data_IF_063759771809
#
_entry.id   IF_063759771809
#
_cell.length_a   1.000
_cell.length_b   1.000
_cell.length_c   1.000
_cell.angle_alpha   90.00
_cell.angle_beta   90.00
_cell.angle_gamma   90.00
#
_symmetry.space_group_name_H-M   'P 1'
#
loop_
_entity.id
_entity.type
_entity.pdbx_description
1 polymer ?
#
# COMPACT_ATOMS: atom_id res chain seq x y z
N UNK A 1 -28.62 -16.61 -1.49
CA UNK A 1 -28.20 -16.20 -0.75
C UNK A 1 -26.83 -16.45 -0.83
N UNK A 2 -26.06 -17.08 -1.21
CA UNK A 2 -24.56 -17.60 -1.82
C UNK A 2 -24.56 -16.17 -2.75
N UNK A 3 -25.52 -16.48 -3.62
CA UNK A 3 -25.48 -15.18 -4.68
C UNK A 3 -25.05 -13.79 -4.14
N UNK A 4 -25.60 -13.58 -3.29
CA UNK A 4 -25.51 -12.28 -2.38
C UNK A 4 -24.89 -11.95 -1.72
N UNK A 5 -23.71 -12.99 -1.08
CA UNK A 5 -22.56 -12.65 -0.91
C UNK A 5 -21.32 -13.01 -1.07
N UNK A 6 -21.29 -13.63 -2.81
CA UNK A 6 -20.71 -13.02 -3.59
C UNK A 6 -20.55 -12.16 -4.67
N UNK A 7 -22.03 -11.44 -4.25
CA UNK A 7 -21.91 -9.90 -5.37
C UNK A 7 -21.35 -8.91 -3.89
N UNK A 8 -21.26 -9.10 -2.63
CA UNK A 8 -20.75 -8.21 -1.71
C UNK A 8 -19.06 -8.55 -1.90
N UNK A 9 -18.73 -9.87 -1.34
CA UNK A 9 -17.30 -9.86 -1.87
C UNK A 9 -16.60 -9.20 -2.84
N UNK A 10 -17.08 -9.21 -3.97
CA UNK A 10 -16.55 -8.70 -5.26
C UNK A 10 -16.69 -7.17 -5.27
N UNK A 11 -17.51 -6.46 -4.52
CA UNK A 11 -18.08 -4.80 -4.40
C UNK A 11 -16.78 -5.00 -3.68
N UNK A 12 -16.43 -5.46 -2.29
CA UNK A 12 -15.45 -5.55 -1.59
C UNK A 12 -13.91 -5.30 -2.33
N UNK A 13 -13.65 -6.54 -2.94
CA UNK A 13 -12.44 -6.79 -4.15
C UNK A 13 -12.66 -4.89 -4.83
N UNK A 14 -13.21 -5.17 -5.46
CA UNK A 14 -13.00 -3.19 -5.94
C UNK A 14 -13.03 -2.57 -4.88
N UNK A 15 -13.32 -2.36 -3.72
CA UNK A 15 -13.16 -1.35 -2.84
C UNK A 15 -11.46 -1.39 -2.69
N UNK A 16 -10.79 -2.70 -2.26
CA UNK A 16 -9.70 -3.16 -2.02
C UNK A 16 -8.55 -2.66 -2.85
N UNK A 17 -9.06 -3.10 -4.22
CA UNK A 17 -8.14 -2.33 -5.80
C UNK A 17 -8.10 -1.18 -5.43
N UNK A 18 -9.25 -0.22 -5.32
CA UNK A 18 -9.21 1.45 -5.29
C UNK A 18 -8.24 1.94 -4.36
N UNK A 19 -8.43 1.51 -3.22
CA UNK A 19 -7.21 1.86 -2.16
C UNK A 19 -6.06 1.38 -2.53
N UNK A 20 -5.30 0.43 -2.58
CA UNK A 20 -4.31 0.34 -3.68
C UNK A 20 -3.71 1.13 -4.76
N UNK A 21 -4.46 0.94 -5.31
CA UNK A 21 -4.07 2.24 -6.72
C UNK A 21 -3.95 3.59 -6.12
N UNK A 22 -4.67 4.18 -5.45
CA UNK A 22 -4.38 5.92 -4.87
C UNK A 22 -2.81 5.58 -4.09
N UNK A 23 -3.04 4.12 -2.81
CA UNK A 23 -1.72 4.24 -2.03
C UNK A 23 -0.52 3.89 -3.02
N UNK A 24 -0.67 3.10 -3.73
CA UNK A 24 0.24 3.25 -4.94
C UNK A 24 1.01 4.28 -5.33
N UNK A 25 -0.42 5.29 -6.41
CA UNK A 25 -0.10 6.56 -7.00
C UNK A 25 0.68 7.40 -6.00
N UNK A 26 0.09 7.29 -4.61
CA UNK A 26 0.77 8.17 -3.12
C UNK A 26 2.19 7.65 -2.69
N UNK A 27 2.27 6.62 -3.00
CA UNK A 27 3.91 6.22 -2.79
C UNK A 27 5.06 6.48 -4.02
N UNK A 28 4.51 6.69 -5.20
CA UNK A 28 5.12 6.83 -6.39
C UNK A 28 5.33 8.45 -6.48
N UNK A 29 4.16 9.29 -6.01
CA UNK A 29 4.45 10.90 -6.07
C UNK A 29 5.31 11.62 -5.14
N UNK A 30 5.50 10.45 -3.87
CA UNK A 30 6.23 10.92 -2.40
C UNK A 30 7.51 10.90 -3.08
N UNK A 31 7.81 9.33 -3.61
CA UNK A 31 9.45 9.39 -3.71
C UNK A 31 9.96 10.49 -4.86
N UNK A 32 9.10 10.64 -5.74
CA UNK A 32 8.98 11.74 -7.09
C UNK A 32 9.28 12.75 -5.91
N UNK A 33 8.73 13.59 -5.05
CA UNK A 33 9.19 14.30 -4.78
C UNK A 33 9.85 14.56 -3.86
N UNK A 34 10.42 13.66 -3.51
CA UNK A 34 11.52 13.09 -2.88
C UNK A 34 12.68 13.99 -3.31
N UNK A 35 12.84 12.75 -4.61
CA UNK A 35 14.02 13.15 -5.30
C UNK A 35 14.50 14.42 -6.43
N UNK A 36 12.82 14.99 -6.33
CA UNK A 36 13.16 15.84 -7.14
C UNK A 36 13.18 17.20 -6.37
N UNK A 37 13.05 17.03 -5.30
CA UNK A 37 12.66 18.39 -4.15
C UNK A 37 11.31 19.20 -4.85
N UNK A 38 10.07 18.54 -4.96
CA UNK A 38 9.42 18.99 -5.82
C UNK A 38 7.88 18.94 -4.01
N UNK A 39 8.15 20.64 -3.68
CA UNK A 39 7.14 20.83 -2.51
C UNK A 39 5.74 21.14 -2.90
N UNK A 40 5.84 21.23 -4.35
CA UNK A 40 4.41 21.10 -4.71
C UNK A 40 3.56 19.86 -5.09
N UNK A 41 4.12 18.90 -5.63
CA UNK A 41 3.77 17.11 -5.69
C UNK A 41 3.57 16.84 -4.15
N UNK A 42 4.85 17.13 -2.98
CA UNK A 42 4.45 16.27 -1.76
C UNK A 42 3.43 17.19 -1.19
N UNK A 43 2.96 18.21 -1.11
CA UNK A 43 1.66 18.85 -0.36
C UNK A 43 0.34 18.00 -1.07
N UNK A 44 0.41 17.45 -2.54
CA UNK A 44 -0.36 16.94 -2.89
C UNK A 44 -0.75 15.31 -2.18
N UNK A 45 0.58 14.89 -2.36
CA UNK A 45 0.53 13.83 -1.05
C UNK A 45 -0.24 13.33 0.12
N UNK A 46 0.45 14.52 0.93
CA UNK A 46 -0.16 14.90 2.17
C UNK A 46 -1.80 15.38 2.18
N UNK A 47 -2.38 15.99 1.32
CA UNK A 47 -3.54 16.32 1.31
C UNK A 47 -4.26 15.15 1.22
N UNK A 48 -4.19 13.90 0.36
CA UNK A 48 -4.60 12.75 -0.26
C UNK A 48 -4.55 12.15 0.59
N UNK A 49 -3.91 11.59 1.45
CA UNK A 49 -3.62 10.88 2.60
C UNK A 49 -5.25 10.93 3.29
N UNK A 50 -5.66 11.62 3.81
CA UNK A 50 -7.13 11.97 4.09
C UNK A 50 -8.05 10.76 3.40
N UNK A 51 -7.69 10.94 2.38
CA UNK A 51 -8.90 10.16 1.47
C UNK A 51 -8.46 8.67 1.30
N UNK A 52 -7.33 8.21 1.37
CA UNK A 52 -6.84 7.31 1.91
C UNK A 52 -7.57 6.58 3.37
N UNK A 53 -7.66 7.45 4.39
CA UNK A 53 -7.87 7.17 5.73
C UNK A 53 -9.78 6.29 5.40
N UNK A 54 -10.17 7.38 4.97
CA UNK A 54 -11.56 7.50 4.68
C UNK A 54 -12.14 5.94 3.62
N UNK A 55 -10.70 5.68 3.28
CA UNK A 55 -11.14 4.62 2.16
C UNK A 55 -11.04 3.37 2.89
N UNK A 56 -10.30 3.38 3.97
CA UNK A 56 -9.96 2.11 4.89
C UNK A 56 -11.30 1.85 6.06
N UNK A 57 -11.56 3.33 6.17
CA UNK A 57 -12.75 2.95 7.19
C UNK A 57 -13.98 2.63 6.54
N UNK A 58 -14.07 3.36 5.54
CA UNK A 58 -15.22 2.47 4.40
C UNK A 58 -15.04 1.19 4.16
N UNK A 59 -13.99 0.26 3.91
CA UNK A 59 -13.68 -0.85 4.06
C UNK A 59 -14.14 -1.93 4.75
N UNK A 60 -13.51 -1.17 6.19
CA UNK A 60 -13.81 -1.74 7.82
C UNK A 60 -15.34 -1.83 7.98
N UNK A 61 -15.87 -1.05 7.50
CA UNK A 61 -17.42 -1.05 8.02
C UNK A 61 -17.84 -2.29 6.95
N UNK A 62 -18.00 -2.16 5.61
CA UNK A 62 -18.19 -2.84 4.54
C UNK A 62 -17.76 -4.77 5.10
N UNK A 63 -16.95 -4.69 5.67
CA UNK A 63 -16.62 -5.99 6.23
C UNK A 63 -17.00 -6.20 7.28
N UNK A 64 -17.12 -5.54 8.29
CA UNK A 64 -18.21 -5.60 9.93
C UNK A 64 -19.73 -6.01 9.41
N UNK A 65 -20.33 -5.44 8.12
CA UNK A 65 -21.44 -5.51 7.66
C UNK A 65 -21.75 -6.38 7.09
N UNK A 66 -20.58 -7.16 6.35
CA UNK A 66 -20.85 -8.45 5.61
C UNK A 66 -20.68 -9.64 6.93
N UNK A 67 -19.66 -9.91 7.63
CA UNK A 67 -20.15 -10.82 8.75
C UNK A 67 -21.28 -10.81 9.34
N UNK A 68 -21.94 -9.73 9.64
CA UNK A 68 -23.03 -9.40 10.78
C UNK A 68 -24.04 -9.95 9.55
N UNK A 69 -24.24 -9.58 8.47
CA UNK A 69 -25.81 -10.02 7.78
C UNK A 69 -25.69 -11.60 7.32
N UNK A 70 -24.32 -11.94 6.90
CA UNK A 70 -24.18 -13.37 6.38
C UNK A 70 -23.75 -14.43 7.15
N UNK A 71 -23.03 -13.92 8.16
CA UNK A 71 -22.55 -15.17 9.09
C UNK A 71 -21.42 -16.06 8.29
N UNK A 72 -20.83 -15.55 7.53
CA UNK A 72 -19.65 -16.52 6.74
C UNK A 72 -19.02 -17.46 7.57
N UNK A 73 -18.33 -18.27 7.05
CA UNK A 73 -17.45 -19.72 7.70
C UNK A 73 -16.58 -20.05 6.89
N UNK A 74 -15.94 -20.88 7.56
CA UNK A 74 -14.65 -21.50 6.78
C UNK A 74 -13.86 -20.13 5.65
N UNK A 75 -14.09 -20.29 4.53
CA UNK A 75 -13.22 -20.08 3.46
C UNK A 75 -13.22 -18.48 3.59
N UNK A 76 -14.50 -18.16 3.58
CA UNK A 76 -15.33 -16.61 3.17
C UNK A 76 -15.23 -15.91 4.55
N UNK A 77 -15.34 -16.37 6.05
CA UNK A 77 -14.41 -15.66 7.29
C UNK A 77 -13.43 -15.48 6.79
N UNK A 78 -12.08 -16.24 6.62
CA UNK A 78 -11.14 -16.42 6.31
C UNK A 78 -10.38 -14.94 5.27
N UNK A 79 -11.26 -15.23 4.29
CA UNK A 79 -10.90 -13.72 2.99
C UNK A 79 -11.44 -13.04 4.03
N UNK A 80 -12.79 -12.33 4.49
CA UNK A 80 -12.78 -11.04 5.26
C UNK A 80 -11.77 -10.87 5.84
N UNK A 81 -11.46 -11.20 7.29
CA UNK A 81 -10.45 -10.81 8.15
C UNK A 81 -8.79 -11.06 7.17
N UNK A 82 -8.43 -11.64 6.26
CA UNK A 82 -7.47 -11.31 5.67
C UNK A 82 -7.58 -10.01 5.05
N UNK A 83 -8.91 -9.54 4.28
CA UNK A 83 -8.86 -7.94 3.84
C UNK A 83 -8.88 -6.98 4.84
N UNK A 84 -9.44 -7.12 6.15
CA UNK A 84 -9.64 -6.50 7.17
C UNK A 84 -7.67 -5.84 7.84
N UNK A 85 -7.27 -7.09 7.68
CA UNK A 85 -5.80 -6.90 8.16
C UNK A 85 -5.00 -6.32 6.87
N UNK A 86 -5.16 -6.26 5.54
CA UNK A 86 -4.83 -5.54 4.28
C UNK A 86 -5.04 -4.46 4.50
N UNK A 87 -6.22 -4.15 4.69
CA UNK A 87 -6.54 -2.66 4.64
C UNK A 87 -5.88 -2.01 5.51
N UNK A 88 -5.67 -1.92 6.57
CA UNK A 88 -4.92 -1.59 7.68
C UNK A 88 -3.19 -1.16 7.20
N UNK A 89 -2.69 -2.75 6.68
CA UNK A 89 -1.45 -2.45 5.89
C UNK A 89 -1.44 -1.35 4.61
N UNK A 90 -2.43 -1.07 3.85
CA UNK A 90 -2.67 -0.50 3.05
C UNK A 90 -2.82 0.98 3.19
N UNK A 91 -3.39 1.54 4.25
CA UNK A 91 -3.11 2.69 5.02
C UNK A 91 -1.69 3.32 5.62
N UNK A 92 -1.21 1.86 6.24
CA UNK A 92 -0.02 2.21 6.90
C UNK A 92 1.22 2.76 5.78
N UNK A 93 0.65 2.14 4.44
CA UNK A 93 1.46 2.19 3.93
C UNK A 93 1.39 3.91 3.15
N UNK A 94 0.18 4.65 2.74
CA UNK A 94 -0.44 5.96 2.65
C UNK A 94 0.31 6.50 3.63
N UNK A 95 0.34 6.58 5.31
CA UNK A 95 1.32 6.82 6.09
C UNK A 95 2.46 7.25 6.24
N UNK A 96 2.82 6.27 5.39
CA UNK A 96 4.48 6.32 5.21
C UNK A 96 4.93 6.91 3.75
N UNK A 97 3.86 7.24 3.03
CA UNK A 97 4.04 8.23 1.86
C UNK A 97 4.10 9.62 2.01
N UNK A 98 3.06 9.55 3.22
CA UNK A 98 2.78 10.82 3.71
C UNK A 98 4.28 11.58 4.49
N UNK A 99 5.09 10.52 5.16
CA UNK A 99 5.69 10.88 6.02
C UNK A 99 7.01 11.38 4.95
N UNK A 100 7.45 10.80 3.52
CA UNK A 100 8.65 10.64 3.20
C UNK A 100 7.81 12.25 2.44
N UNK A 101 7.07 12.33 2.00
CA UNK A 101 6.40 13.49 1.55
C UNK A 101 6.74 15.47 2.15
N UNK A 102 6.77 14.75 3.57
CA UNK A 102 6.84 15.55 4.47
C UNK A 102 8.55 15.92 4.64
N UNK A 103 9.35 15.03 4.96
CA UNK A 103 10.59 14.88 4.40
C UNK A 103 11.50 15.51 2.96
N UNK A 104 10.64 15.59 1.94
CA UNK A 104 10.83 16.26 0.92
C UNK A 104 10.60 17.86 0.81
N UNK A 105 9.15 18.22 1.46
CA UNK A 105 9.06 19.59 1.93
C UNK A 105 10.54 20.42 2.86
N UNK A 106 11.29 19.18 3.78
CA UNK A 106 11.99 19.57 4.89
C UNK A 106 13.09 19.89 4.57
N UNK A 107 13.45 19.34 2.82
CA UNK A 107 14.70 19.09 2.35
C UNK A 107 14.88 20.24 0.95
N UNK A 108 14.01 20.95 0.75
CA UNK A 108 13.52 21.85 -0.28
C UNK A 108 14.93 23.13 0.14
N UNK A 109 14.99 23.34 0.89
CA UNK A 109 15.93 24.31 1.25
C UNK A 109 17.70 23.89 1.31
N UNK A 110 17.40 22.97 1.29
CA UNK A 110 18.88 21.60 1.71
C UNK A 110 19.34 21.17 0.18
N UNK A 111 19.04 21.42 -1.03
CA UNK A 111 19.59 20.91 -2.22
C UNK A 111 21.00 20.26 -2.38
N UNK A 112 21.38 20.28 -1.68
CA UNK A 112 23.15 19.51 -1.77
C UNK A 112 23.01 18.08 -1.46
N UNK A 113 21.84 17.16 -0.69
CA UNK A 113 21.61 15.95 -0.67
C UNK A 113 21.85 15.25 -1.99
N UNK A 114 22.59 14.60 -2.50
CA UNK A 114 22.16 13.61 -3.86
C UNK A 114 21.73 12.39 -3.27
N UNK A 115 20.46 12.15 -3.86
CA UNK A 115 19.54 10.98 -3.89
C UNK A 115 20.06 9.88 -4.31
N UNK A 116 20.75 8.80 -3.58
CA UNK A 116 21.59 7.23 -4.56
C UNK A 116 20.33 6.79 -5.22
N UNK A 117 20.89 5.95 -6.22
CA UNK A 117 19.99 5.83 -7.01
C UNK A 117 19.64 4.00 -6.74
N UNK A 118 19.62 4.14 -5.76
CA UNK A 118 19.24 2.49 -4.63
C UNK A 118 17.94 3.37 -4.15
N UNK A 119 17.53 4.93 -4.19
CA UNK A 119 15.77 5.03 -3.62
C UNK A 119 15.04 4.63 -4.56
N UNK A 120 15.27 4.53 -6.05
CA UNK A 120 14.63 4.24 -7.08
C UNK A 120 14.42 2.85 -7.27
N UNK A 121 15.34 2.28 -7.52
CA UNK A 121 15.61 0.83 -7.47
C UNK A 121 14.50 -0.14 -6.55
N UNK A 122 14.83 0.58 -4.90
CA UNK A 122 14.05 -0.24 -4.19
C UNK A 122 12.57 -0.05 -4.24
N UNK A 123 12.05 1.23 -4.80
CA UNK A 123 11.01 2.87 -5.02
C UNK A 123 10.51 0.98 -6.05
N UNK A 124 11.04 0.60 -7.18
CA UNK A 124 10.45 -0.11 -8.56
C UNK A 124 10.05 -1.72 -7.58
N UNK A 125 10.98 -2.09 -6.47
CA UNK A 125 10.45 -3.43 -5.96
C UNK A 125 9.49 -3.89 -5.21
N UNK A 126 9.29 -2.39 -4.78
CA UNK A 126 8.24 -2.47 -3.61
C UNK A 126 6.99 -2.26 -4.13
N UNK A 127 6.68 -1.49 -5.09
CA UNK A 127 5.70 -1.63 -5.80
C UNK A 127 5.19 -2.33 -6.34
N UNK A 128 6.51 -3.38 -7.23
CA UNK A 128 5.69 -4.82 -7.77
C UNK A 128 5.56 -5.93 -6.16
N UNK A 129 5.84 -5.45 -5.63
CA UNK A 129 5.57 -6.31 -3.88
C UNK A 129 4.14 -6.06 -3.77
N UNK A 130 3.70 -4.88 -3.34
CA UNK A 130 2.35 -4.17 -2.92
C UNK A 130 1.55 -4.79 -3.79
N UNK A 131 1.65 -4.62 -5.19
CA UNK A 131 0.28 -5.60 -6.70
C UNK A 131 0.79 -6.86 -6.78
N UNK A 132 1.53 -7.68 -6.44
CA UNK A 132 1.85 -9.04 -6.23
C UNK A 132 1.32 -9.69 -5.02
N UNK A 133 0.94 -8.82 -3.93
CA UNK A 133 0.53 -9.35 -2.49
C UNK A 133 -0.86 -9.45 -2.62
N UNK A 134 -1.37 -8.09 -3.38
CA UNK A 134 -2.65 -8.13 -3.88
C UNK A 134 -3.16 -9.23 -4.71
N UNK A 135 -2.82 -9.55 -6.31
CA UNK A 135 -2.64 -10.13 -6.64
C UNK A 135 -3.00 -11.90 -6.16
N UNK A 136 -1.76 -12.19 -5.13
CA UNK A 136 -2.02 -13.54 -4.41
C UNK A 136 -3.06 -13.67 -3.61
N UNK A 137 -3.75 -12.59 -2.83
CA UNK A 137 -5.14 -12.17 -2.13
C UNK A 137 -5.80 -13.00 -2.79
N UNK A 138 -6.10 -11.68 -3.83
CA UNK A 138 -7.36 -11.88 -4.91
C UNK A 138 -7.56 -13.35 -5.65
N UNK A 139 -6.52 -13.63 -6.19
CA UNK A 139 -6.09 -15.20 -7.24
C UNK A 139 -6.43 -16.37 -6.10
N UNK A 140 -6.21 -16.34 -4.87
CA UNK A 140 -5.76 -17.32 -3.59
C UNK A 140 -4.28 -17.57 -3.97
N UNK A 141 -3.31 -17.41 -4.81
CA UNK A 141 -2.62 -17.86 -5.16
C UNK A 141 -1.05 -17.83 -4.03
N UNK A 142 -1.00 -19.34 -3.28
CA UNK A 142 -0.35 -19.31 -2.38
C UNK A 142 1.45 -19.20 -3.13
N UNK A 143 1.94 -19.63 -4.22
CA UNK A 143 3.28 -19.03 -4.52
C UNK A 143 3.73 -17.99 -4.66
N UNK A 144 2.32 -17.25 -5.44
CA UNK A 144 2.67 -15.76 -5.89
C UNK A 144 3.43 -15.00 -4.13
N UNK A 145 2.35 -15.54 -2.97
CA UNK A 145 2.40 -15.11 -1.65
C UNK A 145 4.20 -15.02 -1.28
N UNK A 146 4.51 -16.48 -0.93
CA UNK A 146 5.65 -16.88 -0.95
C UNK A 146 6.88 -16.62 -1.91
N UNK A 147 6.28 -15.97 -3.18
CA UNK A 147 7.38 -14.91 -3.52
C UNK A 147 7.94 -13.93 -3.33
N UNK A 148 6.70 -13.14 -2.89
CA UNK A 148 6.49 -11.85 -2.50
C UNK A 148 7.31 -11.83 -1.37
N UNK A 149 7.42 -12.43 -0.16
CA UNK A 149 8.02 -12.81 1.05
C UNK A 149 9.80 -12.82 0.70
N UNK A 150 9.46 -13.01 -0.62
CA UNK A 150 11.16 -13.45 -0.86
C UNK A 150 12.09 -12.17 -1.53
N UNK A 151 11.02 -11.68 -2.11
CA UNK A 151 11.45 -10.25 -2.82
C UNK A 151 11.62 -9.38 -1.56
N UNK A 152 11.29 -9.36 -0.39
CA UNK A 152 11.13 -8.68 0.61
C UNK A 152 13.12 -8.68 1.25
N UNK A 153 13.94 -9.88 1.17
CA UNK A 153 15.02 -10.21 1.50
C UNK A 153 15.76 -9.18 0.42
N UNK A 154 15.65 -8.52 -1.06
CA UNK A 154 16.20 -7.93 -1.89
C UNK A 154 15.97 -6.32 -1.40
N UNK A 155 15.11 -6.51 -0.96
CA UNK A 155 14.80 -4.78 -0.28
C UNK A 155 15.28 -4.97 1.06
N UNK A 156 15.54 -5.50 1.49
CA UNK A 156 16.36 -5.43 2.92
C UNK A 156 17.83 -5.30 2.59
N UNK A 157 18.17 -6.17 1.31
CA UNK A 157 19.53 -5.64 0.88
C UNK A 157 20.07 -4.80 0.38
N UNK A 158 18.84 -4.21 -0.59
CA UNK A 158 19.26 -2.34 -0.75
C UNK A 158 19.78 -1.50 0.15
N UNK A 159 18.45 -1.92 1.40
CA UNK A 159 18.16 -1.06 2.62
C UNK A 159 19.74 -1.10 3.36
N UNK A 160 19.93 -2.03 3.36
CA UNK A 160 21.76 -2.51 4.30
C UNK A 160 22.71 -1.66 3.25
N UNK A 161 22.47 -1.71 2.17
CA UNK A 161 23.43 -1.13 1.44
C UNK A 161 23.75 0.53 1.20
N UNK A 162 22.60 1.19 1.59
CA UNK A 162 22.49 2.71 1.85
C UNK A 162 23.23 3.02 3.46
N UNK A 163 23.38 2.05 4.20
CA UNK A 163 24.61 2.33 5.33
C UNK A 163 25.73 2.27 5.33
N UNK A 164 26.25 1.91 3.71
CA UNK A 164 27.58 1.47 3.54
C UNK A 164 28.22 2.70 2.87
N UNK A 165 27.32 4.11 2.24
CA UNK A 165 27.55 5.19 1.76
C UNK A 165 27.79 6.23 2.55
N UNK A 166 27.38 6.23 3.79
CA UNK A 166 27.21 7.17 4.49
C UNK A 166 28.30 7.08 5.56
#
# INVERSE_FOLDING_TARGET
MAEILDKELEKLKKMVSTISMNVEESMNKAIKSFIKYDSKLAKEVIEFDSKIDSLEIEIEEECLKILALHQPVAIDLRYIISIMKINNDLERIGDLASNIAHLAIMLEDKKQVNVHDIIPEMTDIVSCMLKNSLDALFNKDVDLAIKVQKTDDDVDTLHSKMFTYI
#
